data_IF_862604411492
#
_entry.id   IF_862604411492
#
_cell.length_a   1.000
_cell.length_b   1.000
_cell.length_c   1.000
_cell.angle_alpha   90.00
_cell.angle_beta   90.00
_cell.angle_gamma   90.00
#
_symmetry.space_group_name_H-M   'P 1'
#
loop_
_entity.id
_entity.type
_entity.pdbx_description
1 polymer ?
#
# COMPACT_ATOMS: atom_id res chain seq x y z
N UNK A 1 -10.48 6.00 9.72
CA UNK A 1 -11.28 5.06 10.73
C UNK A 1 -11.09 5.31 12.55
N UNK A 2 -10.05 6.17 12.76
CA UNK A 2 -10.08 6.77 14.30
C UNK A 2 -11.56 7.47 14.24
N UNK A 3 -12.04 8.70 13.82
CA UNK A 3 -13.19 9.63 13.53
C UNK A 3 -14.47 8.37 13.06
N UNK A 4 -14.78 7.38 12.18
CA UNK A 4 -15.58 6.41 12.54
C UNK A 4 -15.69 5.65 13.30
N UNK A 5 -14.74 5.31 14.53
CA UNK A 5 -15.05 4.42 15.24
C UNK A 5 -15.34 5.11 17.09
N UNK A 6 -14.51 6.38 16.84
CA UNK A 6 -15.27 7.72 18.11
C UNK A 6 -16.82 7.89 17.77
N UNK A 7 -17.09 7.91 16.88
CA UNK A 7 -18.36 8.32 16.22
C UNK A 7 -19.36 6.99 16.81
N UNK A 8 -19.29 5.79 16.45
CA UNK A 8 -19.72 4.63 16.48
C UNK A 8 -19.50 4.36 18.01
N UNK A 9 -18.43 4.29 19.14
CA UNK A 9 -18.61 4.45 20.97
C UNK A 9 -18.90 5.37 21.35
N UNK A 10 -19.23 6.71 20.50
CA UNK A 10 -19.51 8.14 21.27
C UNK A 10 -21.06 8.33 21.13
N UNK A 11 -21.35 7.60 20.25
CA UNK A 11 -23.37 8.13 19.89
C UNK A 11 -23.79 6.74 19.41
N UNK A 12 -23.82 6.08 20.57
CA UNK A 12 -24.68 4.43 20.03
C UNK A 12 -26.08 4.82 19.59
N UNK A 13 -26.55 5.76 20.05
CA UNK A 13 -27.84 6.28 19.57
C UNK A 13 -28.13 6.61 17.94
N UNK A 14 -26.87 6.64 17.26
CA UNK A 14 -27.09 7.40 15.76
C UNK A 14 -26.06 6.53 15.09
N UNK A 15 -25.50 4.95 15.70
CA UNK A 15 -25.72 3.71 15.07
C UNK A 15 -26.52 2.75 15.26
N UNK A 16 -27.89 3.11 16.08
CA UNK A 16 -28.88 2.38 16.24
C UNK A 16 -29.89 2.72 14.88
N UNK A 17 -29.65 4.05 15.25
CA UNK A 17 -30.76 4.72 13.74
C UNK A 17 -30.52 4.48 12.49
N UNK A 18 -29.13 3.57 12.32
CA UNK A 18 -29.00 3.26 11.08
C UNK A 18 -29.20 1.66 10.58
N UNK A 19 -29.69 0.89 12.03
CA UNK A 19 -30.39 -0.26 11.55
C UNK A 19 -31.87 -0.04 11.97
N UNK A 20 -32.36 1.13 12.73
CA UNK A 20 -33.94 0.85 12.54
C UNK A 20 -34.31 1.58 10.84
N UNK A 21 -35.50 0.60 10.66
CA UNK A 21 -35.39 0.70 9.06
C UNK A 21 -36.84 2.04 9.19
N UNK A 22 -36.79 3.15 9.93
CA UNK A 22 -37.40 4.19 9.46
C UNK A 22 -36.72 5.53 9.34
N UNK A 23 -37.37 5.65 7.51
CA UNK A 23 -36.92 6.09 6.29
C UNK A 23 -36.82 7.78 6.88
N UNK A 24 -36.76 8.25 8.34
CA UNK A 24 -36.06 9.88 8.38
C UNK A 24 -35.01 10.21 8.43
N UNK A 25 -34.04 9.21 8.72
CA UNK A 25 -32.60 9.46 9.06
C UNK A 25 -31.58 9.42 7.73
N UNK A 26 -31.15 10.54 6.89
CA UNK A 26 -30.28 10.46 6.19
C UNK A 26 -28.68 10.61 5.89
N UNK A 27 -28.76 11.30 7.33
CA UNK A 27 -27.74 11.15 7.66
C UNK A 27 -26.93 9.77 8.60
N UNK A 28 -26.91 9.38 9.15
CA UNK A 28 -26.50 8.25 9.80
C UNK A 28 -26.01 7.01 8.27
N UNK A 29 -27.06 7.21 7.25
CA UNK A 29 -26.40 6.21 6.49
C UNK A 29 -25.44 6.80 5.19
N UNK A 30 -25.72 8.14 5.40
CA UNK A 30 -24.71 9.08 4.74
C UNK A 30 -22.73 8.67 5.18
N UNK A 31 -23.35 8.64 6.64
CA UNK A 31 -22.20 8.79 7.18
C UNK A 31 -21.72 6.97 7.08
N UNK A 32 -22.35 6.05 7.02
CA UNK A 32 -21.87 4.96 6.96
C UNK A 32 -21.37 4.65 5.39
N UNK A 33 -21.80 5.12 4.64
CA UNK A 33 -21.16 5.20 3.21
C UNK A 33 -20.19 5.84 2.64
N UNK A 34 -20.44 7.15 3.18
CA UNK A 34 -19.42 7.94 2.45
C UNK A 34 -18.09 7.88 3.66
N UNK A 35 -17.84 7.26 5.14
CA UNK A 35 -17.26 6.96 5.58
C UNK A 35 -16.46 5.67 5.14
N UNK A 36 -17.12 4.90 4.33
CA UNK A 36 -16.51 3.77 4.21
C UNK A 36 -15.90 3.53 2.41
N UNK A 37 -16.27 4.25 1.69
CA UNK A 37 -15.57 5.07 0.25
C UNK A 37 -14.23 5.63 0.96
N UNK A 38 -14.55 6.42 1.88
CA UNK A 38 -13.05 7.49 1.62
C UNK A 38 -12.26 6.46 2.30
N UNK A 39 -12.60 5.49 3.22
CA UNK A 39 -11.43 4.33 3.33
C UNK A 39 -10.93 3.59 2.27
N UNK A 40 -12.03 3.19 1.74
CA UNK A 40 -11.87 2.37 0.38
C UNK A 40 -10.57 2.70 -0.44
N UNK A 41 -11.01 4.25 -0.89
CA UNK A 41 -9.99 5.01 -1.63
C UNK A 41 -8.91 5.28 -1.48
N UNK A 42 -8.83 5.56 -0.02
CA UNK A 42 -7.41 5.95 0.65
C UNK A 42 -6.63 4.75 1.00
N UNK A 43 -7.14 3.45 0.75
CA UNK A 43 -7.01 2.28 1.00
C UNK A 43 -6.20 1.54 -0.29
N UNK A 44 -7.64 1.92 -1.31
CA UNK A 44 -6.48 1.58 -2.59
C UNK A 44 -5.55 2.28 -3.04
N UNK A 45 -5.58 3.72 -2.77
CA UNK A 45 -4.74 4.84 -3.55
C UNK A 45 -3.27 4.32 -2.71
N UNK A 46 -3.10 4.10 -1.37
CA UNK A 46 -1.83 3.75 -0.73
C UNK A 46 -0.95 2.24 -1.49
N UNK A 47 -2.16 1.65 -2.25
CA UNK A 47 -1.81 0.39 -2.73
C UNK A 47 -1.36 0.62 -3.87
N UNK A 48 -1.83 1.11 -4.80
CA UNK A 48 -1.16 1.30 -5.92
C UNK A 48 0.01 2.46 -6.11
N UNK A 49 0.35 3.57 -4.82
CA UNK A 49 1.22 4.16 -4.56
C UNK A 49 2.35 3.02 -4.30
N UNK A 50 1.97 2.43 -3.46
CA UNK A 50 3.14 1.33 -3.41
C UNK A 50 3.51 0.39 -4.63
N UNK A 51 2.77 -0.02 -5.22
CA UNK A 51 2.97 -0.32 -6.78
C UNK A 51 3.90 -0.08 -7.36
N UNK A 52 3.69 1.41 -7.99
CA UNK A 52 3.91 2.88 -8.45
C UNK A 52 5.53 2.79 -7.90
N UNK A 53 5.75 3.10 -6.61
CA UNK A 53 7.07 2.99 -5.61
C UNK A 53 7.83 2.00 -6.15
N UNK A 54 7.29 0.55 -6.09
CA UNK A 54 8.23 -0.75 -6.54
C UNK A 54 8.91 -0.93 -8.12
N UNK A 55 7.56 0.22 -8.73
CA UNK A 55 7.97 -0.22 -10.25
C UNK A 55 8.97 1.26 -10.69
N UNK A 56 8.98 2.24 -9.82
CA UNK A 56 10.27 3.59 -9.98
C UNK A 56 11.09 2.97 -9.27
N UNK A 57 11.60 2.35 -8.08
CA UNK A 57 12.73 1.57 -7.22
C UNK A 57 13.49 0.80 -8.78
N UNK A 58 12.69 -0.08 -9.81
CA UNK A 58 13.06 -1.22 -10.45
C UNK A 58 13.82 -0.58 -11.69
N UNK A 59 12.93 0.63 -12.32
CA UNK A 59 13.40 1.59 -13.33
C UNK A 59 14.39 2.87 -12.95
N UNK A 60 14.45 3.30 -11.72
CA UNK A 60 16.05 4.07 -11.35
C UNK A 60 17.30 3.03 -11.71
N UNK A 61 16.86 2.21 -10.95
CA UNK A 61 17.94 1.65 -11.30
C UNK A 61 18.13 0.62 -12.61
N UNK A 62 17.62 0.37 -13.94
CA UNK A 62 17.78 0.01 -14.99
C UNK A 62 17.79 1.71 -15.84
N UNK A 63 18.28 2.83 -15.20
CA UNK A 63 18.27 4.49 -15.61
C UNK A 63 17.30 4.96 -16.55
N UNK A 64 15.85 4.24 -16.33
CA UNK A 64 15.06 4.84 -17.61
C UNK A 64 13.92 5.45 -16.81
N UNK A 65 14.34 6.09 -15.62
CA UNK A 65 13.00 7.13 -14.96
C UNK A 65 13.56 8.62 -15.63
N UNK A 66 12.54 9.56 -15.49
CA UNK A 66 12.44 11.03 -15.40
C UNK A 66 11.19 11.77 -15.26
N UNK A 67 11.33 13.23 -15.16
CA UNK A 67 10.25 13.60 -14.28
C UNK A 67 8.82 13.76 -14.74
N UNK A 68 8.86 13.08 -16.04
CA UNK A 68 7.28 12.59 -16.59
C UNK A 68 6.72 11.58 -15.74
N UNK A 69 7.81 10.40 -15.24
CA UNK A 69 6.83 9.13 -15.12
C UNK A 69 6.34 9.38 -13.80
N UNK A 70 6.19 10.75 -12.66
CA UNK A 70 6.19 10.72 -11.56
C UNK A 70 4.75 11.37 -11.70
N UNK A 71 4.12 12.25 -12.62
CA UNK A 71 3.20 12.59 -12.79
C UNK A 71 2.32 11.24 -13.50
N UNK A 72 2.97 10.29 -14.70
CA UNK A 72 1.82 9.31 -14.99
C UNK A 72 1.74 8.57 -13.86
N UNK A 73 2.92 8.07 -12.72
CA UNK A 73 2.27 7.39 -11.52
C UNK A 73 0.83 7.99 -10.60
N UNK A 74 0.85 9.55 -10.44
CA UNK A 74 0.06 10.36 -9.83
C UNK A 74 -1.57 9.85 -10.13
N UNK A 75 -1.58 9.94 -11.46
CA UNK A 75 -2.50 10.23 -12.64
C UNK A 75 -2.89 8.60 -12.16
N UNK A 76 -2.06 7.30 -12.53
CA UNK A 76 -2.55 5.97 -12.33
C UNK A 76 -3.40 5.45 -11.07
N UNK A 77 -2.44 5.71 -10.20
CA UNK A 77 -2.33 6.08 -8.90
C UNK A 77 -4.20 6.47 -8.44
N UNK A 78 -4.52 7.64 -8.70
CA UNK A 78 -5.82 7.93 -8.10
C UNK A 78 -6.89 8.01 -8.82
N UNK A 79 -6.48 7.56 -10.40
CA UNK A 79 -7.26 7.32 -10.92
C UNK A 79 -7.81 5.89 -11.00
N UNK A 80 -6.89 4.52 -10.84
CA UNK A 80 -7.57 3.44 -10.47
C UNK A 80 -7.93 3.02 -8.94
N UNK A 81 -7.27 4.06 -7.89
CA UNK A 81 -8.14 3.66 -6.92
C UNK A 81 -9.59 4.23 -6.82
N UNK A 82 -9.72 5.53 -7.84
CA UNK A 82 -11.03 6.08 -8.04
C UNK A 82 -11.92 5.38 -8.70
N UNK A 83 -11.82 4.37 -9.71
CA UNK A 83 -12.11 3.56 -10.34
C UNK A 83 -12.45 2.77 -9.27
N UNK A 84 -11.72 1.96 -8.75
CA UNK A 84 -12.23 0.36 -8.28
C UNK A 84 -13.00 1.34 -6.64
N UNK A 85 -12.98 2.01 -6.37
CA UNK A 85 -14.00 2.93 -4.87
C UNK A 85 -15.41 3.21 -5.70
N UNK A 86 -15.76 3.94 -7.10
CA UNK A 86 -16.83 4.06 -7.58
C UNK A 86 -17.45 2.57 -8.13
N UNK A 87 -16.82 1.74 -8.99
CA UNK A 87 -17.03 0.67 -8.99
C UNK A 87 -17.48 -0.43 -8.01
N UNK A 88 -16.82 -0.39 -6.58
CA UNK A 88 -17.03 -1.45 -5.33
C UNK A 88 -18.06 -0.31 -5.04
N UNK A 89 -18.72 0.89 -4.84
CA UNK A 89 -19.79 1.37 -4.70
C UNK A 89 -20.84 1.44 -5.57
N UNK A 90 -20.94 1.28 -6.74
CA UNK A 90 -22.10 1.11 -8.14
C UNK A 90 -22.37 -0.68 -7.54
N UNK A 91 -21.15 -1.54 -7.13
CA UNK A 91 -21.87 -2.99 -6.91
C UNK A 91 -22.52 -3.21 -5.33
N UNK A 92 -22.23 -2.38 -5.04
CA UNK A 92 -22.72 -2.66 -3.47
C UNK A 92 -23.86 -1.64 -3.03
N UNK A 93 -23.94 -0.71 -3.87
CA UNK A 93 -24.95 0.22 -3.42
C UNK A 93 -26.75 0.66 -4.28
N UNK A 94 -26.23 -0.48 -5.77
CA UNK A 94 -27.13 -0.12 -6.43
C UNK A 94 -28.03 -1.59 -6.31
N UNK A 95 -29.53 -1.59 -6.23
CA UNK A 95 -30.40 -0.55 -6.21
C UNK A 95 -30.76 0.85 -5.22
N UNK A 96 -30.27 -0.01 -3.92
CA UNK A 96 -31.08 0.79 -2.87
C UNK A 96 -29.37 1.10 -1.91
N UNK A 97 -28.92 2.26 -1.79
CA UNK A 97 -27.80 3.27 -1.13
C UNK A 97 -28.53 3.23 0.25
N UNK A 98 -29.46 2.95 1.08
CA UNK A 98 -29.58 3.09 2.12
C UNK A 98 -29.84 2.17 2.87
N UNK A 99 -29.56 0.68 2.37
CA UNK A 99 -28.71 -0.50 3.20
C UNK A 99 -27.43 -0.34 3.42
N UNK A 100 -26.90 -0.48 4.59
CA UNK A 100 -25.61 -0.96 5.00
C UNK A 100 -26.11 -2.76 5.46
N UNK A 101 -26.69 -3.25 4.69
CA UNK A 101 -26.88 -4.43 5.04
C UNK A 101 -26.27 -5.33 4.10
N UNK A 102 -25.75 -6.40 4.12
CA UNK A 102 -24.72 -7.76 3.34
C UNK A 102 -25.30 -8.16 2.70
N UNK A 103 -26.23 -8.18 1.35
CA UNK A 103 -26.63 -8.97 0.66
C UNK A 103 -25.80 -9.81 -0.08
N UNK A 104 -26.40 -10.85 -0.15
CA UNK A 104 -25.11 -12.34 -0.76
C UNK A 104 -25.00 -11.91 -2.01
N UNK A 105 -26.06 -11.82 -2.93
CA UNK A 105 -26.00 -11.23 -4.39
C UNK A 105 -25.44 -10.53 -5.53
N UNK A 106 -25.21 -9.26 -4.09
CA UNK A 106 -23.73 -8.58 -4.74
C UNK A 106 -22.52 -8.32 -4.32
N UNK A 107 -22.49 -9.19 -3.44
CA UNK A 107 -21.11 -9.47 -2.73
C UNK A 107 -20.03 -10.38 -3.33
N UNK A 108 -20.41 -10.89 -4.59
CA UNK A 108 -19.50 -12.11 -5.32
C UNK A 108 -18.72 -10.96 -6.05
N UNK A 109 -19.74 -10.27 -7.14
CA UNK A 109 -18.67 -9.33 -8.08
C UNK A 109 -17.85 -8.39 -7.43
N UNK A 110 -18.50 -7.69 -6.40
CA UNK A 110 -17.50 -6.92 -5.36
C UNK A 110 -16.32 -7.44 -4.98
N UNK A 111 -16.06 -9.04 -4.49
CA UNK A 111 -15.58 -9.46 -3.68
C UNK A 111 -14.12 -9.71 -4.82
N UNK A 112 -14.40 -10.65 -6.34
CA UNK A 112 -13.74 -10.20 -7.62
C UNK A 112 -12.80 -8.99 -7.80
N UNK A 113 -13.99 -7.85 -7.94
CA UNK A 113 -13.32 -6.73 -8.43
C UNK A 113 -12.55 -5.43 -7.97
N UNK A 114 -12.85 -5.75 -6.06
CA UNK A 114 -11.71 -5.27 -5.44
C UNK A 114 -10.44 -6.23 -5.02
N UNK A 115 -10.59 -7.04 -5.00
CA UNK A 115 -9.78 -7.67 -4.19
C UNK A 115 -8.63 -8.62 -5.07
N UNK A 116 -8.93 -8.68 -6.15
CA UNK A 116 -8.35 -8.65 -7.18
C UNK A 116 -7.38 -8.03 -7.30
N UNK A 117 -7.21 -6.94 -7.82
CA UNK A 117 -6.49 -6.02 -8.17
C UNK A 117 -5.43 -5.99 -6.68
N UNK A 118 -5.76 -6.04 -5.86
CA UNK A 118 -5.22 -5.99 -4.43
C UNK A 118 -3.89 -7.26 -4.47
N UNK A 119 -4.65 -8.31 -4.81
CA UNK A 119 -3.70 -9.56 -4.56
C UNK A 119 -2.28 -9.45 -5.50
N UNK A 120 -3.20 -9.13 -6.98
CA UNK A 120 -2.08 -9.05 -8.00
C UNK A 120 -0.53 -7.90 -7.53
N UNK A 121 -0.59 -6.85 -6.84
CA UNK A 121 0.32 -5.62 -6.54
C UNK A 121 0.71 -6.41 -5.25
N UNK A 122 0.05 -7.47 -4.26
CA UNK A 122 0.63 -7.96 -3.09
C UNK A 122 1.81 -9.27 -3.55
N UNK A 123 1.59 -9.72 -5.40
CA UNK A 123 2.07 -10.48 -5.51
C UNK A 123 3.25 -9.94 -6.30
N UNK A 124 2.81 -8.96 -7.19
CA UNK A 124 3.69 -8.02 -7.84
C UNK A 124 4.89 -7.40 -7.42
N UNK A 125 5.00 -6.74 -6.20
CA UNK A 125 5.59 -6.16 -5.45
C UNK A 125 7.00 -7.17 -4.89
N UNK A 126 6.84 -8.17 -4.63
CA UNK A 126 7.71 -8.89 -4.13
C UNK A 126 9.04 -9.52 -5.29
N UNK A 127 7.81 -9.80 -6.42
CA UNK A 127 8.74 -10.26 -7.79
C UNK A 127 9.28 -8.84 -7.78
N UNK A 128 8.53 -7.87 -8.09
CA UNK A 128 9.87 -6.68 -8.61
C UNK A 128 11.04 -6.17 -7.94
N UNK A 129 10.66 -6.58 -6.66
CA UNK A 129 11.78 -6.78 -5.47
C UNK A 129 13.11 -7.19 -5.49
N UNK A 130 12.46 -8.90 -6.00
CA UNK A 130 13.50 -9.64 -6.03
C UNK A 130 14.31 -8.99 -7.60
N UNK A 131 13.88 -8.67 -8.59
CA UNK A 131 13.99 -8.22 -9.83
C UNK A 131 15.02 -7.58 -9.50
N UNK A 132 14.52 -5.96 -8.85
CA UNK A 132 15.31 -4.82 -8.38
C UNK A 132 16.62 -5.47 -7.69
N UNK A 133 16.38 -5.96 -6.66
CA UNK A 133 17.89 -6.60 -6.06
C UNK A 133 19.05 -7.26 -6.80
N UNK A 134 18.68 -8.29 -7.93
CA UNK A 134 19.07 -9.15 -9.19
C UNK A 134 20.05 -7.66 -9.50
N UNK A 135 19.04 -6.92 -9.75
CA UNK A 135 19.22 -6.61 -11.24
C UNK A 135 20.44 -4.82 -10.81
N UNK A 136 20.80 -4.76 -9.38
CA UNK A 136 21.63 -3.83 -8.62
C UNK A 136 23.02 -4.66 -8.35
N UNK A 137 22.63 -6.17 -7.42
CA UNK A 137 23.25 -7.39 -7.98
C UNK A 137 24.10 -7.51 -9.42
N UNK A 138 23.88 -7.39 -10.41
CA UNK A 138 24.52 -7.30 -11.48
C UNK A 138 24.98 -6.47 -11.72
N UNK A 139 24.74 -4.71 -11.44
CA UNK A 139 24.86 -4.08 -12.18
C UNK A 139 26.71 -3.78 -11.35
N UNK A 140 26.23 -4.18 -10.09
CA UNK A 140 27.82 -3.59 -9.32
C UNK A 140 28.41 -4.89 -9.71
N UNK A 141 28.20 -6.44 -10.10
CA UNK A 141 29.06 -7.20 -10.74
C UNK A 141 29.75 -6.38 -11.64
N UNK A 142 29.36 -5.94 -13.11
CA UNK A 142 29.52 -5.50 -13.99
C UNK A 142 30.21 -4.25 -14.12
N UNK A 143 30.32 -3.27 -12.88
CA UNK A 143 31.13 -1.90 -12.96
C UNK A 143 32.25 -1.95 -12.90
N UNK A 144 32.79 -2.75 -12.44
CA UNK A 144 34.16 -3.15 -11.56
C UNK A 144 35.25 -4.11 -11.46
N UNK A 145 34.32 -5.40 -11.56
CA UNK A 145 35.34 -6.65 -11.47
C UNK A 145 35.27 -7.11 -9.90
N UNK A 146 35.62 -6.11 -9.26
CA UNK A 146 35.55 -6.52 -7.34
C UNK A 146 34.44 -5.51 -6.71
N UNK A 147 34.69 -6.58 -6.45
CA UNK A 147 33.06 -6.17 -4.93
C UNK A 147 33.82 -5.14 -3.78
N UNK A 148 33.06 -4.03 -3.87
CA UNK A 148 33.87 -3.35 -2.95
C UNK A 148 32.90 -3.76 -1.31
N UNK A 149 33.27 -3.18 -0.45
CA UNK A 149 32.44 -3.65 0.93
C UNK A 149 31.71 -2.65 0.97
N UNK A 150 31.59 -1.18 0.45
CA UNK A 150 30.92 -0.30 0.35
C UNK A 150 29.37 -0.64 -0.52
N UNK A 151 29.63 -1.19 -1.27
CA UNK A 151 28.81 -1.80 -2.63
C UNK A 151 28.00 -2.90 -2.01
N UNK A 152 28.14 -3.87 -0.94
CA UNK A 152 27.74 -4.23 -0.31
C UNK A 152 27.06 -4.46 0.88
N UNK A 153 27.35 -3.19 1.63
CA UNK A 153 26.36 -2.18 2.43
C UNK A 153 25.47 -1.88 1.81
N UNK A 154 25.44 -0.95 0.79
CA UNK A 154 24.91 -0.44 -0.11
C UNK A 154 23.42 -1.12 -0.45
N UNK A 155 23.97 -2.30 -1.10
CA UNK A 155 23.28 -3.30 -1.51
C UNK A 155 22.04 -4.28 -0.39
N UNK A 156 22.92 -4.46 0.93
CA UNK A 156 22.28 -4.37 1.78
C UNK A 156 21.16 -3.73 2.52
N UNK A 157 21.18 -2.28 2.54
CA UNK A 157 20.76 -1.49 3.12
C UNK A 157 19.05 -1.13 2.02
N UNK A 158 19.35 -1.08 0.92
CA UNK A 158 18.57 -1.35 0.38
C UNK A 158 17.22 -2.48 0.72
N UNK A 159 17.79 -3.83 0.52
CA UNK A 159 17.02 -5.40 0.65
C UNK A 159 16.62 -4.82 2.13
N UNK A 160 17.52 -4.67 3.31
CA UNK A 160 16.89 -4.50 4.32
C UNK A 160 15.87 -3.26 4.30
N UNK A 161 15.39 -2.03 3.52
CA UNK A 161 14.80 -1.12 3.75
C UNK A 161 13.35 -1.73 3.24
N UNK A 162 13.65 -2.53 2.05
CA UNK A 162 12.24 -3.04 1.24
C UNK A 162 11.98 -4.14 2.00
N UNK A 163 12.62 -5.28 2.13
CA UNK A 163 12.00 -6.22 2.98
C UNK A 163 11.05 -5.93 4.15
N UNK A 164 11.44 -4.55 4.83
CA UNK A 164 10.46 -3.70 5.97
C UNK A 164 9.02 -3.94 5.14
N UNK A 165 9.46 -2.67 4.17
CA UNK A 165 8.16 -2.09 3.87
C UNK A 165 7.50 -3.59 3.09
N UNK A 166 7.81 -4.27 2.70
CA UNK A 166 7.05 -5.72 2.43
C UNK A 166 6.40 -6.98 3.46
N UNK A 167 7.55 -6.61 4.59
CA UNK A 167 6.74 -7.19 5.73
C UNK A 167 5.64 -6.51 6.42
N UNK A 168 5.81 -5.26 6.05
CA UNK A 168 4.24 -4.55 6.89
C UNK A 168 3.28 -4.81 5.72
N UNK A 169 3.68 -4.49 4.68
CA UNK A 169 2.58 -5.05 3.60
C UNK A 169 1.53 -6.29 3.89
N UNK A 170 2.93 -6.76 4.16
CA UNK A 170 2.10 -8.65 3.92
C UNK A 170 1.31 -8.73 5.37
N UNK A 171 1.50 -8.20 6.76
CA UNK A 171 0.85 -8.28 8.01
C UNK A 171 0.19 -7.81 8.30
N UNK A 172 -0.30 -6.02 7.77
CA UNK A 172 -1.46 -5.84 7.43
C UNK A 172 -2.59 -6.40 6.44
N UNK A 173 -1.65 -6.91 5.53
CA UNK A 173 -2.70 -7.06 3.96
C UNK A 173 -3.09 -8.34 4.38
N UNK A 174 -2.41 -9.43 5.18
CA UNK A 174 -3.20 -10.20 4.62
C UNK A 174 -3.97 -11.03 5.46
N UNK A 175 -3.86 -10.32 6.87
CA UNK A 175 -5.04 -10.23 8.29
C UNK A 175 -6.18 -10.09 7.41
N UNK A 176 -6.06 -8.67 6.52
CA UNK A 176 -7.84 -8.55 5.91
C UNK A 176 -8.26 -9.50 4.82
N UNK A 177 -7.18 -10.12 4.03
CA UNK A 177 -7.27 -11.44 2.96
C UNK A 177 -7.83 -12.32 3.42
N UNK A 178 -7.30 -13.08 5.04
CA UNK A 178 -8.34 -14.27 5.84
C UNK A 178 -8.86 -13.85 6.31
N UNK A 179 -9.27 -12.25 6.87
CA UNK A 179 -10.93 -12.15 7.33
C UNK A 179 -12.37 -12.56 6.34
N UNK A 180 -11.74 -11.86 4.85
CA UNK A 180 -12.78 -11.33 3.94
C UNK A 180 -12.79 -12.71 3.25
N UNK A 181 -12.21 -13.84 3.77
CA UNK A 181 -12.19 -15.01 2.79
C UNK A 181 -12.92 -15.90 4.02
N UNK A 182 -12.03 -15.54 4.95
CA UNK A 182 -13.38 -16.78 6.09
C UNK A 182 -14.68 -15.85 6.11
N UNK A 183 -14.91 -14.88 5.90
CA UNK A 183 -16.30 -14.10 5.93
C UNK A 183 -17.18 -14.62 4.62
N UNK A 184 -16.49 -15.04 3.47
CA UNK A 184 -16.89 -15.08 2.53
C UNK A 184 -17.51 -16.71 2.13
N UNK A 185 -16.72 -18.00 2.88
CA UNK A 185 -17.04 -18.75 3.23
C UNK A 185 -17.73 -18.98 4.23
N UNK A 186 -18.16 -18.56 5.14
CA UNK A 186 -19.42 -18.19 6.19
C UNK A 186 -20.61 -17.88 5.43
N UNK A 187 -20.49 -16.87 4.28
CA UNK A 187 -21.86 -16.51 3.92
C UNK A 187 -22.18 -17.34 2.65
N UNK A 188 -21.28 -17.82 2.17
CA UNK A 188 -21.15 -19.13 1.04
C UNK A 188 -22.28 -20.51 1.62
N UNK A 189 -22.31 -20.66 3.02
CA UNK A 189 -22.93 -22.03 3.43
C UNK A 189 -24.28 -21.43 3.98
N UNK A 190 -24.99 -22.44 3.46
CA UNK A 190 -26.50 -22.74 3.62
C UNK A 190 -27.13 -22.71 5.21
N UNK A 191 -26.39 -23.39 5.96
CA UNK A 191 -26.83 -23.63 7.35
C UNK A 191 -25.53 -23.45 7.90
N UNK A 192 -25.83 -22.18 8.85
CA UNK A 192 -24.71 -20.84 10.08
C UNK A 192 -24.87 -21.53 10.83
N UNK A 193 -25.72 -22.71 11.52
CA UNK A 193 -25.59 -23.02 12.91
C UNK A 193 -25.16 -24.36 13.49
N UNK A 194 -24.52 -25.02 12.03
CA UNK A 194 -23.72 -26.04 12.30
C UNK A 194 -22.46 -25.86 12.58
N UNK A 195 -22.38 -27.01 13.96
CA UNK A 195 -21.17 -26.96 15.35
C UNK A 195 -20.07 -27.32 14.37
N UNK A 196 -19.51 -27.29 12.79
CA UNK A 196 -18.43 -27.64 12.17
C UNK A 196 -18.44 -25.89 11.90
N UNK A 197 -18.82 -25.20 12.07
CA UNK A 197 -18.59 -23.62 11.65
C UNK A 197 -18.06 -22.80 12.98
N UNK A 198 -18.22 -23.50 14.01
CA UNK A 198 -17.80 -22.74 15.33
C UNK A 198 -16.15 -22.37 15.06
N UNK A 199 -14.97 -23.22 14.96
CA UNK A 199 -13.78 -22.85 14.14
C UNK A 199 -13.61 -21.74 13.91
N UNK A 200 -14.02 -21.84 12.69
CA UNK A 200 -14.37 -20.71 11.48
C UNK A 200 -14.78 -19.10 11.87
N UNK A 201 -15.79 -19.40 12.97
CA UNK A 201 -16.52 -17.80 13.41
C UNK A 201 -15.47 -17.56 14.22
N UNK A 202 -14.58 -18.36 15.46
CA UNK A 202 -14.08 -17.94 15.88
C UNK A 202 -13.16 -17.05 15.29
N UNK A 203 -11.92 -17.83 14.26
CA UNK A 203 -11.20 -17.28 13.78
C UNK A 203 -10.89 -16.10 13.06
N UNK A 204 -12.77 -15.55 12.32
CA UNK A 204 -12.95 -14.62 11.55
C UNK A 204 -13.04 -13.60 12.83
N UNK A 205 -13.78 -13.98 13.93
CA UNK A 205 -13.61 -12.70 14.90
C UNK A 205 -12.32 -12.16 15.55
N UNK A 206 -10.74 -13.44 15.50
CA UNK A 206 -10.11 -13.07 15.98
C UNK A 206 -9.25 -12.62 15.16
N UNK A 207 -9.54 -12.36 13.42
CA UNK A 207 -8.90 -11.87 12.47
C UNK A 207 -9.58 -10.85 12.51
N UNK A 208 -10.93 -10.36 12.44
CA UNK A 208 -11.49 -9.00 13.07
C UNK A 208 -10.90 -8.19 13.90
N UNK A 209 -10.37 -8.62 15.40
CA UNK A 209 -9.69 -8.34 15.71
C UNK A 209 -8.24 -7.54 15.96
N UNK A 210 -7.74 -8.28 15.28
CA UNK A 210 -5.99 -8.09 14.75
C UNK A 210 -6.08 -7.11 13.59
N UNK A 211 -7.22 -6.70 12.38
CA UNK A 211 -7.43 -6.20 11.47
C UNK A 211 -7.68 -4.90 12.13
N UNK A 212 -8.68 -4.71 13.47
CA UNK A 212 -8.88 -3.40 13.82
C UNK A 212 -7.45 -2.48 14.65
N UNK A 213 -6.45 -3.44 15.05
CA UNK A 213 -5.15 -3.02 15.55
C UNK A 213 -4.38 -2.78 13.97
N UNK A 214 -4.22 -3.34 13.14
CA UNK A 214 -3.17 -3.19 11.96
C UNK A 214 -3.53 -2.30 10.69
N UNK A 215 -5.17 -2.56 11.18
CA UNK A 215 -5.53 -1.00 9.64
C UNK A 215 -5.25 0.38 10.05
N UNK A 216 -5.23 0.77 11.74
CA UNK A 216 -4.92 1.84 11.76
C UNK A 216 -3.63 1.87 12.12
N UNK A 217 -3.15 1.08 12.38
CA UNK A 217 -1.34 0.52 12.45
C UNK A 217 -0.27 1.22 11.17
N UNK A 218 -0.93 0.78 10.09
CA UNK A 218 -0.48 0.46 8.34
C UNK A 218 -0.01 2.07 7.92
N UNK A 219 -0.41 2.85 8.21
CA UNK A 219 0.43 4.04 7.93
C UNK A 219 1.33 5.09 8.75
N UNK A 220 1.14 4.32 10.01
CA UNK A 220 2.31 4.69 10.76
C UNK A 220 3.93 3.28 10.77
N UNK A 221 3.34 2.22 10.09
CA UNK A 221 4.68 0.91 10.08
C UNK A 221 5.27 1.06 8.72
N UNK A 222 4.37 1.69 7.72
CA UNK A 222 4.75 2.20 6.29
C UNK A 222 6.04 3.14 6.73
N UNK A 223 5.45 4.28 7.53
CA UNK A 223 6.17 5.78 7.73
C UNK A 223 7.68 5.09 8.46
N UNK A 224 7.62 4.22 9.73
CA UNK A 224 8.61 3.22 9.94
C UNK A 224 9.40 2.68 8.99
N UNK A 225 9.05 1.93 7.72
CA UNK A 225 9.59 1.09 6.90
C UNK A 225 10.50 1.82 6.18
N UNK A 226 9.57 2.94 5.65
CA UNK A 226 10.29 4.06 4.90
C UNK A 226 11.33 4.90 5.56
N UNK A 227 10.88 5.67 6.59
CA UNK A 227 12.24 6.44 6.63
C UNK A 227 12.66 6.06 8.19
N UNK A 228 12.61 4.70 8.96
CA UNK A 228 13.17 4.67 10.50
C UNK A 228 12.26 5.24 11.45
N UNK A 229 12.75 4.84 12.40
CA UNK A 229 12.71 5.16 13.59
C UNK A 229 13.84 6.66 14.08
N UNK A 230 13.58 7.56 14.02
CA UNK A 230 14.89 8.57 13.92
C UNK A 230 14.68 9.43 15.62
N UNK A 231 13.93 8.84 16.40
CA UNK A 231 13.76 8.95 18.22
C UNK A 231 12.87 9.77 18.15
N UNK A 232 12.54 10.19 19.80
CA UNK A 232 11.90 11.09 20.32
C UNK A 232 12.89 12.15 20.73
N UNK A 233 14.09 13.32 19.99
CA UNK A 233 14.74 14.17 20.11
C UNK A 233 13.90 14.99 19.98
N UNK A 234 13.20 15.91 20.50
CA UNK A 234 13.11 17.46 19.97
C UNK A 234 14.19 18.39 19.69
N UNK A 235 15.56 17.52 18.57
CA UNK A 235 16.11 18.12 18.21
C UNK A 235 15.75 18.26 16.82
N UNK A 236 15.43 19.79 16.24
CA UNK A 236 15.15 20.31 15.29
C UNK A 236 16.13 19.92 14.29
N UNK A 237 16.49 19.08 14.23
CA UNK A 237 17.36 18.70 12.83
C UNK A 237 16.83 18.66 11.62
N UNK A 238 17.25 19.53 11.03
CA UNK A 238 17.61 19.38 9.34
C UNK A 238 17.10 18.76 8.47
N UNK A 239 16.49 18.89 7.61
CA UNK A 239 16.03 17.36 6.48
C UNK A 239 17.65 16.76 6.36
N UNK A 240 17.51 15.40 6.89
CA UNK A 240 18.46 14.39 7.11
C UNK A 240 18.80 14.10 5.60
N UNK A 241 19.37 14.53 4.58
CA UNK A 241 19.04 14.27 2.96
C UNK A 241 18.75 12.97 2.89
N UNK A 242 17.85 12.95 2.61
CA UNK A 242 16.82 11.46 1.20
C UNK A 242 18.17 11.44 0.88
N UNK A 243 18.24 9.94 0.91
CA UNK A 243 19.22 9.58 -0.18
C UNK A 243 19.30 9.91 -1.18
N UNK A 244 20.22 10.55 -1.46
CA UNK A 244 20.65 11.46 -2.56
C UNK A 244 21.10 10.71 -4.06
N UNK A 245 19.99 9.93 -4.70
CA UNK A 245 20.54 9.11 -5.88
C UNK A 245 21.00 9.88 -6.92
N UNK A 246 20.43 11.15 -6.98
CA UNK A 246 21.72 12.21 -7.51
C UNK A 246 22.45 12.12 -7.11
N UNK A 247 23.66 11.97 -6.17
CA UNK A 247 25.09 12.15 -6.30
C UNK A 247 25.40 11.30 -6.72
N UNK A 248 25.31 9.87 -7.24
CA UNK A 248 25.05 9.45 -8.16
C UNK A 248 25.16 9.68 -9.46
N UNK A 249 23.98 10.78 -9.98
CA UNK A 249 24.02 10.83 -11.89
C UNK A 249 24.79 12.60 -12.08
N UNK A 250 25.31 12.78 -10.89
CA UNK A 250 25.92 14.14 -10.99
C UNK A 250 27.78 14.47 -11.05
N UNK A 251 27.75 13.19 -10.25
CA UNK A 251 29.69 12.70 -9.96
C UNK A 251 29.58 12.42 -11.60
N UNK A 252 29.01 11.38 -12.29
CA UNK A 252 29.28 10.87 -13.35
C UNK A 252 29.16 11.55 -14.63
N UNK A 253 28.81 12.51 -14.48
CA UNK A 253 28.73 13.73 -15.50
C UNK A 253 30.18 14.88 -15.61
N UNK A 254 30.85 14.82 -15.01
CA UNK A 254 32.08 15.37 -15.07
C UNK A 254 33.34 14.25 -15.24
N UNK A 255 33.11 13.16 -15.78
CA UNK A 255 34.01 12.18 -16.31
C UNK A 255 34.24 12.04 -17.79
N UNK A 256 33.23 12.71 -18.21
CA UNK A 256 33.28 12.73 -19.72
C UNK A 256 33.67 14.24 -21.04
N UNK A 257 34.42 15.06 -20.07
CA UNK A 257 35.26 15.86 -21.28
C UNK A 257 36.58 15.49 -21.03
N UNK A 258 37.08 15.15 -22.06
CA UNK A 258 38.63 15.18 -22.41
C UNK A 258 39.25 17.15 -22.19
N UNK A 259 39.82 17.03 -21.28
CA UNK A 259 40.60 18.49 -21.62
C UNK A 259 41.61 18.72 -22.42
N UNK A 260 41.58 19.37 -23.83
CA UNK A 260 42.77 19.22 -25.21
C UNK A 260 44.18 19.14 -24.19
N UNK A 261 44.63 18.45 -24.39
CA UNK A 261 46.28 18.23 -24.06
C UNK A 261 47.08 19.30 -25.28
N UNK A 262 47.38 20.95 -24.93
CA UNK A 262 48.26 21.58 -25.24
C UNK A 262 49.59 21.44 -25.30
N UNK A 263 50.53 20.47 -26.27
CA UNK A 263 51.86 20.66 -26.54
C UNK A 263 52.84 21.60 -26.27
N UNK A 264 53.81 21.42 -25.14
CA UNK A 264 54.62 22.43 -24.99
C UNK A 264 55.48 22.67 -26.44
N UNK A 265 56.03 23.86 -26.95
CA UNK A 265 57.19 23.75 -27.83
C UNK A 265 57.92 25.05 -27.55
N UNK A 266 58.81 25.26 -26.67
CA UNK A 266 59.84 26.14 -26.91
C UNK A 266 61.20 25.53 -27.25
N UNK A 267 62.38 26.35 -28.25
CA UNK A 267 62.56 27.82 -28.05
C UNK A 267 62.27 28.89 -28.40
#
# INVERSE_FOLDING_TARGET
MVIRSTVWLGFPNFVDSVSDMNHTEIWPAAFCVGSAMWIQLLYSACFWWLFCYAVDAYLVIRRSAGLSTILLYHIMAWGLATLLCVEGAAMLYYPSVSRCERGLDHAIPHYVTMYLPLLLVLVANPILFQKTVTAVASLLKGRQGIYTENERRMGAVIKIRFFKIMLVLIICWLSNIINESLLFYLEMQTDINGGSLKPVRTAAKTTWFIMGILNPAQGFLLSLAFYGWTGCSLGFQSPRKEIQWESLTTSAAEGAHPSPLVPHENP
#
